data_IF_740078915306
#
_entry.id   IF_740078915306
#
_cell.length_a   1.000
_cell.length_b   1.000
_cell.length_c   1.000
_cell.angle_alpha   90.00
_cell.angle_beta   90.00
_cell.angle_gamma   90.00
#
_symmetry.space_group_name_H-M   'P 1'
#
loop_
_entity.id
_entity.type
_entity.pdbx_description
1 polymer ?
#
# COMPACT_ATOMS: atom_id res chain seq x y z
N UNK A 1 -13.24 5.46 6.35
CA UNK A 1 -14.10 4.04 7.13
C UNK A 1 -14.70 4.96 8.23
N UNK A 2 -14.17 6.00 8.89
CA UNK A 2 -15.01 6.48 10.21
C UNK A 2 -16.42 6.97 9.20
N UNK A 3 -16.18 8.03 8.19
CA UNK A 3 -17.30 8.44 7.70
C UNK A 3 -18.63 7.18 7.21
N UNK A 4 -18.17 6.22 6.43
CA UNK A 4 -19.25 4.82 6.26
C UNK A 4 -19.58 4.54 7.47
N UNK A 5 -18.70 4.39 8.39
CA UNK A 5 -19.21 3.57 9.77
C UNK A 5 -20.14 4.06 10.76
N UNK A 6 -20.01 5.74 10.99
CA UNK A 6 -21.13 6.25 11.02
C UNK A 6 -22.46 6.75 10.56
N UNK A 7 -22.09 6.16 9.23
CA UNK A 7 -23.49 6.32 8.31
C UNK A 7 -24.17 5.25 8.05
N UNK A 8 -23.56 4.10 8.28
CA UNK A 8 -24.25 2.51 8.40
C UNK A 8 -24.54 2.83 9.58
N UNK A 9 -23.88 2.90 10.57
CA UNK A 9 -24.71 2.97 12.01
C UNK A 9 -26.21 3.93 12.16
N UNK A 10 -26.25 4.60 11.50
CA UNK A 10 -27.62 5.47 11.79
C UNK A 10 -28.28 4.88 10.70
N UNK A 11 -27.90 4.16 9.90
CA UNK A 11 -28.90 3.57 8.98
C UNK A 11 -29.46 2.52 9.74
N UNK A 12 -28.51 1.39 10.03
CA UNK A 12 -29.34 0.52 11.23
C UNK A 12 -29.79 0.54 11.96
N UNK A 13 -29.54 1.75 12.29
CA UNK A 13 -30.66 2.38 13.66
C UNK A 13 -32.04 3.05 13.36
N UNK A 14 -31.79 3.66 12.35
CA UNK A 14 -33.35 3.44 11.63
C UNK A 14 -33.66 2.36 11.34
N UNK A 15 -33.25 1.46 10.65
CA UNK A 15 -34.01 0.18 10.81
C UNK A 15 -34.77 -0.18 11.60
N UNK A 16 -33.89 -0.50 12.73
CA UNK A 16 -34.71 -1.42 14.17
C UNK A 16 -35.30 -0.31 14.51
N UNK A 17 -35.65 1.39 14.28
CA UNK A 17 -36.63 1.81 14.73
C UNK A 17 -37.81 1.95 14.16
N UNK A 18 -37.99 1.72 12.56
CA UNK A 18 -38.88 1.74 11.41
C UNK A 18 -39.44 0.18 11.65
N UNK A 19 -38.78 -0.74 12.13
CA UNK A 19 -39.30 -2.16 12.49
C UNK A 19 -40.04 -2.53 13.38
N UNK A 20 -40.11 -1.41 14.33
CA UNK A 20 -40.05 -1.37 16.06
C UNK A 20 -39.80 -2.67 16.79
N UNK A 21 -38.20 -2.60 16.61
CA UNK A 21 -37.02 -3.77 17.23
C UNK A 21 -36.42 -2.91 18.40
N UNK A 22 -36.68 -4.04 19.55
CA UNK A 22 -36.21 -3.31 20.82
C UNK A 22 -34.57 -2.92 20.54
N UNK A 23 -34.29 -1.84 20.55
CA UNK A 23 -32.64 -1.00 20.65
C UNK A 23 -31.70 -2.02 21.48
N UNK A 24 -31.26 -2.78 20.68
CA UNK A 24 -29.75 -3.30 21.51
C UNK A 24 -28.87 -2.80 20.85
N UNK A 25 -28.15 -1.99 21.38
CA UNK A 25 -26.70 -1.59 20.82
C UNK A 25 -25.81 -2.34 20.29
N UNK A 26 -25.81 -3.68 21.01
CA UNK A 26 -24.61 -4.48 20.57
C UNK A 26 -25.15 -5.16 19.21
N UNK A 27 -25.85 -5.37 19.09
CA UNK A 27 -26.66 -5.92 17.78
C UNK A 27 -26.51 -5.02 16.76
N UNK A 28 -27.15 -3.27 17.42
CA UNK A 28 -26.78 -2.62 16.13
C UNK A 28 -25.15 -2.52 15.39
N UNK A 29 -24.36 -2.07 16.48
CA UNK A 29 -22.94 -2.31 16.33
C UNK A 29 -22.43 -3.20 15.64
N UNK A 30 -22.50 -4.77 16.05
CA UNK A 30 -22.20 -6.03 15.14
C UNK A 30 -22.70 -5.78 13.71
N UNK A 31 -23.53 -5.53 13.48
CA UNK A 31 -24.58 -5.61 12.07
C UNK A 31 -23.87 -4.15 11.00
N UNK A 32 -23.38 -2.95 12.03
CA UNK A 32 -22.62 -2.02 11.46
C UNK A 32 -21.61 -2.43 11.42
N UNK A 33 -20.28 -3.34 11.88
CA UNK A 33 -19.15 -3.83 11.04
C UNK A 33 -19.45 -5.22 9.88
N UNK A 34 -20.19 -5.63 10.48
CA UNK A 34 -20.38 -6.62 9.07
C UNK A 34 -20.94 -5.91 8.06
N UNK A 35 -21.28 -4.08 7.66
CA UNK A 35 -21.57 -3.74 6.44
C UNK A 35 -20.77 -3.16 6.51
N UNK A 36 -20.16 -2.68 7.02
CA UNK A 36 -18.67 -2.28 7.51
C UNK A 36 -17.59 -2.89 5.81
N UNK A 37 -17.50 -3.60 6.67
CA UNK A 37 -16.43 -5.32 6.22
C UNK A 37 -16.82 -5.10 4.71
N UNK A 38 -18.47 -5.50 4.33
CA UNK A 38 -18.75 -5.77 2.90
C UNK A 38 -18.69 -4.66 2.20
N UNK A 39 -18.73 -3.10 2.93
CA UNK A 39 -18.18 -1.84 1.81
C UNK A 39 -16.57 -1.98 1.45
N UNK A 40 -16.13 -1.98 2.33
CA UNK A 40 -14.61 -1.75 2.51
C UNK A 40 -14.25 -3.17 1.13
N UNK A 41 -14.36 -4.53 1.49
CA UNK A 41 -14.42 -4.97 0.20
C UNK A 41 -14.97 -4.83 -1.40
N UNK A 42 -16.01 -4.36 -1.66
CA UNK A 42 -16.86 -3.80 -2.31
C UNK A 42 -15.58 -2.49 -2.90
N UNK A 43 -15.11 -1.45 -2.17
CA UNK A 43 -14.29 -0.33 -2.68
C UNK A 43 -12.96 -0.75 -2.95
N UNK A 44 -12.24 -1.96 -2.31
CA UNK A 44 -11.39 -2.46 -2.66
C UNK A 44 -11.32 -3.19 -4.00
N UNK A 45 -12.11 -3.82 -4.18
CA UNK A 45 -12.48 -4.41 -5.66
C UNK A 45 -13.03 -3.24 -7.06
N UNK A 46 -13.52 -2.20 -6.36
CA UNK A 46 -13.54 -0.94 -7.48
C UNK A 46 -12.30 -0.43 -7.67
N UNK A 47 -11.48 -0.39 -6.63
CA UNK A 47 -9.96 0.21 -6.46
C UNK A 47 -9.35 -0.98 -7.90
N UNK A 48 -9.29 -2.07 -7.65
CA UNK A 48 -8.70 -2.99 -7.99
C UNK A 48 -9.16 -3.31 -9.91
N UNK A 49 -10.32 -2.99 -9.76
CA UNK A 49 -11.40 -2.79 -11.31
C UNK A 49 -10.80 -1.53 -12.22
N UNK A 50 -10.34 -0.49 -11.13
CA UNK A 50 -10.54 0.95 -12.18
C UNK A 50 -8.97 0.55 -12.45
N UNK A 51 -7.97 0.78 -11.68
CA UNK A 51 -6.48 -0.02 -11.93
C UNK A 51 -6.02 -1.02 -12.90
N UNK A 52 -7.31 -1.81 -13.20
CA UNK A 52 -6.75 -2.87 -14.67
C UNK A 52 -7.38 -2.15 -15.50
N UNK A 53 -8.58 -1.70 -15.48
CA UNK A 53 -9.20 -1.66 -16.87
C UNK A 53 -9.07 0.81 -17.32
N UNK A 54 -8.25 1.15 -16.61
CA UNK A 54 -7.86 2.43 -16.92
C UNK A 54 -6.50 2.45 -17.70
N UNK A 55 -5.85 3.19 -18.57
CA UNK A 55 -5.02 3.39 -19.27
C UNK A 55 -4.89 4.90 -19.42
N UNK A 56 -3.41 5.08 -19.24
CA UNK A 56 -3.10 6.77 -19.79
C UNK A 56 -3.34 6.86 -21.07
N UNK A 57 -3.36 8.25 -21.36
CA UNK A 57 -2.70 8.23 -22.84
C UNK A 57 -2.07 7.85 -23.90
N UNK A 58 -1.16 7.24 -23.33
CA UNK A 58 0.05 6.48 -24.12
C UNK A 58 -0.33 5.15 -24.10
N UNK A 59 -1.96 4.24 -23.64
CA UNK A 59 -1.68 2.93 -23.24
C UNK A 59 -0.89 2.56 -22.64
N UNK A 60 -0.61 2.86 -21.36
CA UNK A 60 0.36 2.82 -20.21
C UNK A 60 -0.64 2.05 -19.03
N UNK A 61 -0.30 1.52 -18.17
CA UNK A 61 -1.62 0.87 -17.13
C UNK A 61 -0.82 2.10 -16.06
N UNK A 62 -1.90 2.53 -15.18
CA UNK A 62 -1.56 3.42 -14.10
C UNK A 62 -0.25 2.79 -13.66
N UNK A 63 0.44 3.57 -12.59
CA UNK A 63 1.70 3.26 -12.22
C UNK A 63 1.43 3.68 -10.72
N UNK A 64 0.46 2.96 -10.07
CA UNK A 64 0.13 3.04 -8.77
C UNK A 64 0.68 2.84 -7.56
N UNK A 65 1.21 2.91 -6.46
CA UNK A 65 1.73 2.08 -5.31
C UNK A 65 0.89 2.28 -4.43
N UNK A 66 0.57 0.91 -3.65
CA UNK A 66 -0.40 1.12 -2.08
C UNK A 66 0.54 1.17 -0.88
N UNK A 67 1.53 1.85 -0.01
CA UNK A 67 2.15 1.56 1.25
C UNK A 67 1.38 1.31 2.35
N UNK A 68 1.37 0.05 2.70
CA UNK A 68 0.49 -0.13 3.99
C UNK A 68 1.49 -0.17 5.16
N UNK A 69 1.43 0.80 5.90
CA UNK A 69 2.37 0.96 6.96
C UNK A 69 1.35 1.75 8.32
N UNK A 70 1.20 0.43 9.21
CA UNK A 70 0.06 1.28 10.02
C UNK A 70 0.36 1.75 11.35
N UNK A 71 1.82 2.25 11.48
CA UNK A 71 2.48 2.99 12.14
C UNK A 71 2.17 4.85 11.80
N UNK A 72 1.57 4.91 10.58
CA UNK A 72 1.32 6.66 10.19
C UNK A 72 0.27 6.93 11.00
N UNK A 73 -1.26 6.61 11.47
CA UNK A 73 -2.03 6.93 12.49
C UNK A 73 -2.26 5.63 13.45
N UNK A 74 -3.17 6.60 14.64
CA UNK A 74 -3.09 6.03 15.71
C UNK A 74 -4.52 5.24 16.02
N UNK A 75 -5.22 4.69 17.48
CA UNK A 75 -6.63 4.82 17.47
C UNK A 75 -7.20 3.78 16.55
N UNK A 76 -8.61 3.88 16.46
CA UNK A 76 -9.11 3.42 15.38
C UNK A 76 -9.30 3.82 13.94
N UNK A 77 -8.49 4.68 13.70
CA UNK A 77 -7.73 4.76 12.43
C UNK A 77 -6.83 4.10 12.00
N UNK A 78 -6.27 3.36 13.28
CA UNK A 78 -4.84 2.28 12.98
C UNK A 78 -5.86 0.92 12.72
N UNK A 79 -6.68 0.97 13.37
CA UNK A 79 -7.41 -0.32 13.36
C UNK A 79 -8.19 -0.21 12.12
N UNK A 80 -8.62 0.57 11.49
CA UNK A 80 -9.58 0.41 10.13
C UNK A 80 -8.68 0.84 8.90
N UNK A 81 -7.75 1.03 9.23
CA UNK A 81 -5.88 0.84 8.46
C UNK A 81 -5.88 -0.49 7.88
N UNK A 82 -5.59 -1.21 9.12
CA UNK A 82 -5.85 -2.71 9.39
C UNK A 82 -6.73 -3.63 8.46
N UNK A 83 -7.61 -3.15 9.01
CA UNK A 83 -9.08 -3.92 7.86
C UNK A 83 -9.34 -3.41 6.50
N UNK A 84 -8.18 -2.65 6.14
CA UNK A 84 -8.52 -1.90 4.90
C UNK A 84 -6.96 -3.08 4.15
N UNK A 85 -5.84 -2.79 4.47
CA UNK A 85 -4.57 -3.76 4.16
C UNK A 85 -5.15 -5.27 4.33
N UNK A 86 -5.57 -5.69 5.60
CA UNK A 86 -6.21 -7.16 5.12
C UNK A 86 -7.19 -7.25 4.11
N UNK A 87 -8.23 -6.70 3.77
CA UNK A 87 -8.90 -6.95 2.42
C UNK A 87 -8.23 -7.31 0.96
N UNK A 88 -7.20 -5.88 0.90
CA UNK A 88 -5.97 -5.73 -0.33
C UNK A 88 -5.49 -6.81 -0.09
N UNK A 89 -4.75 -7.47 0.84
CA UNK A 89 -3.91 -8.81 1.06
C UNK A 89 -4.79 -9.73 0.78
N UNK A 90 -6.04 -10.06 1.13
CA UNK A 90 -6.65 -11.22 0.80
C UNK A 90 -7.64 -11.33 -0.68
N UNK A 91 -7.97 -10.22 -1.28
CA UNK A 91 -8.11 -10.17 -2.83
C UNK A 91 -6.76 -10.02 -3.35
N UNK A 92 -5.54 -9.34 -3.37
CA UNK A 92 -4.37 -9.76 -4.09
C UNK A 92 -4.41 -11.58 -3.91
N UNK A 93 -4.47 -12.04 -2.51
CA UNK A 93 -4.25 -13.68 -2.86
C UNK A 93 -5.16 -14.26 -3.62
N UNK A 94 -6.35 -14.11 -3.95
CA UNK A 94 -7.57 -14.42 -4.41
C UNK A 94 -6.95 -14.43 -6.71
N UNK A 95 -7.06 -12.52 -6.97
CA UNK A 95 -6.41 -12.70 -8.15
C UNK A 95 -7.86 -11.71 -8.78
N UNK A 96 -7.83 -11.54 -10.13
CA UNK A 96 -8.52 -11.50 -11.00
C UNK A 96 -8.75 -12.16 -11.52
N UNK A 97 -9.75 -12.86 -12.82
CA UNK A 97 -9.97 -13.05 -13.59
C UNK A 97 -9.85 -12.56 -14.82
N UNK A 98 -9.28 -13.34 -15.87
CA UNK A 98 -8.96 -12.81 -17.54
C UNK A 98 -10.10 -12.83 -18.12
N UNK A 99 -10.81 -12.68 -19.17
CA UNK A 99 -11.15 -13.01 -20.23
C UNK A 99 -11.77 -14.02 -20.34
N UNK A 100 -10.44 -14.95 -20.14
CA UNK A 100 -10.45 -16.87 -20.60
C UNK A 100 -10.68 -17.40 -18.87
N UNK A 101 -11.03 -16.72 -18.26
CA UNK A 101 -11.49 -17.23 -16.56
C UNK A 101 -10.71 -17.81 -15.67
N UNK A 102 -9.14 -16.98 -16.06
CA UNK A 102 -7.96 -17.68 -15.67
C UNK A 102 -8.09 -16.36 -14.48
N UNK A 103 -7.52 -17.00 -13.39
CA UNK A 103 -6.95 -16.06 -11.96
C UNK A 103 -5.77 -15.61 -12.40
N UNK A 104 -5.38 -14.30 -12.60
CA UNK A 104 -4.05 -13.51 -12.74
C UNK A 104 -3.68 -12.61 -11.96
N UNK A 105 -2.64 -12.54 -11.17
CA UNK A 105 -2.09 -11.68 -10.40
C UNK A 105 -2.22 -10.23 -11.02
N UNK A 106 -2.69 -9.19 -10.58
CA UNK A 106 -2.95 -7.71 -11.33
C UNK A 106 -1.19 -7.04 -11.54
N UNK A 107 -0.65 -6.64 -12.27
CA UNK A 107 0.48 -5.32 -11.84
C UNK A 107 0.05 -5.08 -11.25
N UNK A 108 -1.01 -4.48 -10.96
CA UNK A 108 -1.21 -2.41 -10.21
C UNK A 108 -2.43 -2.35 -9.15
N UNK A 109 -2.04 -2.35 -7.78
CA UNK A 109 -1.45 -1.31 -7.50
C UNK A 109 -0.70 -2.06 -7.15
N UNK A 110 1.14 -1.71 -6.88
CA UNK A 110 2.36 -2.46 -6.42
C UNK A 110 2.10 -2.35 -4.87
N UNK A 111 1.80 -3.46 -4.28
CA UNK A 111 1.71 -3.67 -2.75
C UNK A 111 3.06 -3.60 -2.25
N UNK A 112 3.50 -2.45 -1.27
CA UNK A 112 4.47 -2.39 -0.20
C UNK A 112 3.94 -2.91 1.04
N UNK A 113 4.62 -3.78 1.83
CA UNK A 113 4.16 -4.11 3.48
C UNK A 113 5.60 -3.35 4.36
N UNK A 114 5.09 -2.16 5.05
CA UNK A 114 5.93 -1.99 6.23
C UNK A 114 6.29 -3.07 7.40
N UNK A 115 7.19 -3.60 7.53
CA UNK A 115 7.37 -4.61 9.01
C UNK A 115 7.59 -3.27 9.89
N UNK A 116 7.09 -3.39 11.33
CA UNK A 116 7.56 -3.09 12.13
C UNK A 116 7.04 -3.31 13.83
N UNK A 117 7.68 -2.56 14.84
CA UNK A 117 7.40 -3.27 15.66
C UNK A 117 6.12 -3.86 16.36
N UNK A 118 4.56 -3.28 16.00
CA UNK A 118 3.56 -3.73 16.28
C UNK A 118 2.72 -4.98 14.92
N UNK A 119 3.74 -5.38 14.20
CA UNK A 119 3.43 -6.48 13.73
C UNK A 119 4.66 -7.51 12.96
N UNK A 120 5.57 -7.65 13.67
CA UNK A 120 6.77 -8.61 13.59
C UNK A 120 6.75 -9.69 14.38
N UNK A 121 6.38 -9.44 15.23
CA UNK A 121 6.37 -10.71 16.36
C UNK A 121 5.38 -11.19 16.43
N UNK A 122 5.09 -12.83 17.05
CA UNK A 122 3.60 -13.17 17.25
C UNK A 122 2.95 -12.88 18.57
N UNK A 123 3.77 -11.92 19.52
CA UNK A 123 2.98 -11.22 20.54
C UNK A 123 2.58 -10.02 19.80
N UNK A 124 2.79 -9.80 18.65
CA UNK A 124 2.44 -7.77 18.28
C UNK A 124 0.53 -7.98 17.86
N UNK A 125 -0.10 -6.81 18.27
CA UNK A 125 -1.15 -6.92 18.01
C UNK A 125 -2.22 -6.59 16.18
N UNK A 126 -0.88 -6.86 15.17
CA UNK A 126 -1.12 -7.06 14.12
C UNK A 126 -0.31 -8.08 13.22
N UNK A 127 0.46 -8.93 14.13
CA UNK A 127 0.90 -9.86 13.48
C UNK A 127 0.23 -10.86 12.66
N UNK A 128 -1.34 -11.10 12.72
CA UNK A 128 -1.69 -11.89 11.52
C UNK A 128 -1.99 -11.04 9.96
N UNK A 129 -1.70 -9.57 10.39
CA UNK A 129 -1.24 -8.94 8.91
C UNK A 129 -0.02 -9.29 8.06
N UNK A 130 0.39 -9.56 9.12
CA UNK A 130 2.16 -10.21 8.74
C UNK A 130 2.36 -11.70 7.98
N UNK A 131 1.16 -12.49 8.95
CA UNK A 131 1.11 -14.24 8.16
C UNK A 131 -0.01 -13.58 7.07
N UNK A 132 -0.70 -12.97 7.04
CA UNK A 132 -1.73 -12.76 5.52
C UNK A 132 -0.63 -12.23 4.32
N UNK A 133 0.20 -11.32 4.86
CA UNK A 133 0.97 -10.95 3.91
C UNK A 133 2.34 -11.68 3.41
N UNK A 134 2.54 -12.67 3.98
CA UNK A 134 3.22 -13.90 3.82
C UNK A 134 2.55 -15.14 2.87
N UNK A 135 1.37 -15.20 3.41
CA UNK A 135 0.40 -15.61 2.13
C UNK A 135 0.13 -15.63 1.17
N UNK A 136 0.00 -14.15 0.51
CA UNK A 136 0.04 -13.43 -0.05
C UNK A 136 1.58 -13.69 -1.27
N UNK A 137 2.36 -13.36 -0.46
CA UNK A 137 4.05 -13.63 -0.73
C UNK A 137 3.91 -15.37 -1.39
N UNK A 138 3.71 -15.88 -1.10
CA UNK A 138 3.90 -17.22 -1.67
C UNK A 138 3.12 -17.67 -2.43
N UNK A 139 1.94 -16.68 -2.47
CA UNK A 139 0.81 -17.42 -3.86
C UNK A 139 1.31 -16.34 -5.23
N UNK A 140 1.31 -15.11 -4.71
CA UNK A 140 1.32 -14.28 -5.51
C UNK A 140 2.81 -13.07 -5.54
N UNK A 141 3.85 -13.80 -4.89
CA UNK A 141 5.39 -13.16 -5.34
C UNK A 141 5.06 -11.59 -4.34
N UNK A 142 4.07 -10.88 -4.12
CA UNK A 142 3.74 -9.84 -3.78
C UNK A 142 2.81 -9.61 -2.40
N UNK A 143 3.10 -8.92 -1.43
CA UNK A 143 3.83 -7.33 -1.07
C UNK A 143 5.09 -7.56 -1.53
N UNK A 144 5.76 -6.60 -1.74
CA UNK A 144 7.39 -6.20 -1.40
C UNK A 144 7.25 -5.33 0.35
N UNK A 145 8.71 -5.83 0.82
CA UNK A 145 8.70 -5.20 1.87
C UNK A 145 9.50 -4.33 2.63
N UNK A 146 9.43 -3.77 3.80
CA UNK A 146 10.57 -2.43 3.86
C UNK A 146 10.20 -2.57 5.47
N UNK A 147 11.18 -2.69 6.09
CA UNK A 147 11.70 -2.42 7.37
C UNK A 147 11.79 -0.82 7.94
N UNK A 148 11.14 -0.55 8.90
CA UNK A 148 11.03 0.69 8.91
C UNK A 148 11.37 0.99 9.82
N UNK A 149 12.54 0.21 10.56
CA UNK A 149 13.29 0.56 11.42
C UNK A 149 14.63 0.74 10.68
N UNK A 150 15.15 0.15 9.93
CA UNK A 150 16.14 0.12 8.54
C UNK A 150 15.97 1.58 8.26
N UNK A 151 14.42 1.45 7.94
CA UNK A 151 13.88 3.11 6.92
C UNK A 151 14.49 4.68 8.22
N UNK A 152 14.24 4.10 9.09
CA UNK A 152 14.48 5.44 10.11
C UNK A 152 16.11 5.38 10.34
N UNK A 153 16.37 4.68 10.41
CA UNK A 153 18.27 4.71 10.63
C UNK A 153 18.72 5.50 9.27
N UNK A 154 18.29 4.75 8.32
CA UNK A 154 18.90 5.70 6.94
C UNK A 154 18.43 7.04 6.63
N UNK A 155 17.11 7.23 6.93
CA UNK A 155 15.95 8.43 6.51
C UNK A 155 15.99 9.20 7.48
N UNK A 156 17.34 9.61 8.68
CA UNK A 156 16.73 10.84 9.85
C UNK A 156 15.37 10.26 10.15
N UNK A 157 15.10 9.10 10.68
CA UNK A 157 13.72 9.08 11.33
C UNK A 157 12.41 8.54 10.55
N UNK A 158 12.66 9.29 9.49
CA UNK A 158 11.37 9.15 8.51
C UNK A 158 11.07 7.80 8.26
N UNK A 159 9.91 7.09 7.91
CA UNK A 159 9.49 6.16 7.39
C UNK A 159 7.87 6.77 6.29
N UNK A 160 8.54 6.54 4.57
CA UNK A 160 7.66 7.01 4.08
C UNK A 160 7.89 5.94 2.64
N UNK A 161 6.99 6.42 1.49
CA UNK A 161 6.93 5.47 0.61
C UNK A 161 7.65 5.48 -0.27
N UNK A 162 8.13 4.43 -1.20
CA UNK A 162 9.14 4.43 -2.34
C UNK A 162 8.18 4.76 -3.67
N UNK A 163 8.38 5.09 -4.80
CA UNK A 163 7.76 4.55 -6.10
C UNK A 163 8.07 3.50 -6.79
N UNK A 164 7.01 3.00 -7.58
CA UNK A 164 7.12 1.70 -8.14
C UNK A 164 8.51 0.94 -8.26
N UNK A 165 9.14 0.92 -8.69
CA UNK A 165 10.97 0.05 -8.36
C UNK A 165 11.61 -0.11 -7.20
N UNK A 166 10.99 0.51 -6.28
CA UNK A 166 11.38 1.06 -4.76
C UNK A 166 12.98 2.13 -5.14
N UNK A 167 11.97 3.41 -6.15
CA UNK A 167 13.20 4.38 -5.62
C UNK A 167 12.44 5.28 -4.62
N UNK A 168 13.45 6.01 -3.91
CA UNK A 168 13.15 6.84 -2.63
C UNK A 168 13.54 8.09 -3.18
N UNK A 169 12.76 8.64 -3.56
CA UNK A 169 12.26 10.71 -3.44
C UNK A 169 13.02 11.20 -2.44
N UNK A 170 13.88 11.87 -2.31
CA UNK A 170 14.72 12.32 -1.18
C UNK A 170 13.94 13.72 -0.98
N UNK A 171 13.74 13.96 0.46
CA UNK A 171 12.79 14.44 1.06
C UNK A 171 13.97 15.61 1.38
N UNK A 172 13.75 16.72 0.73
CA UNK A 172 14.69 18.23 1.05
C UNK A 172 14.16 19.00 2.34
N UNK A 173 15.38 19.27 3.13
CA UNK A 173 15.11 19.89 4.45
C UNK A 173 14.85 21.50 4.21
N UNK A 174 14.84 22.01 3.00
CA UNK A 174 14.32 23.14 2.62
C UNK A 174 12.52 23.39 2.09
N UNK A 175 12.03 22.11 2.19
CA UNK A 175 10.94 22.16 1.65
C UNK A 175 10.00 21.64 2.96
N UNK A 176 9.98 22.47 3.85
CA UNK A 176 9.00 21.35 4.72
C UNK A 176 7.06 22.50 4.48
N UNK A 177 6.14 21.54 5.24
CA UNK A 177 4.97 22.13 6.01
C UNK A 177 4.68 22.85 6.78
N UNK A 178 3.80 23.87 6.60
CA UNK A 178 3.61 25.18 7.78
C UNK A 178 4.03 25.04 9.17
N UNK A 179 3.65 23.52 9.62
CA UNK A 179 3.75 22.98 10.63
C UNK A 179 5.31 22.27 11.52
N UNK A 180 6.47 22.55 9.98
CA UNK A 180 7.82 22.22 10.45
C UNK A 180 8.17 20.90 9.67
N UNK A 181 7.21 19.65 9.76
CA UNK A 181 7.18 18.21 9.35
C UNK A 181 7.62 18.59 7.73
N UNK A 182 8.43 17.19 7.31
CA UNK A 182 8.77 16.64 6.05
C UNK A 182 8.05 17.13 4.90
N UNK A 183 8.21 17.53 3.44
CA UNK A 183 7.17 17.69 2.66
C UNK A 183 7.28 15.91 1.71
N UNK A 184 6.07 15.32 1.72
CA UNK A 184 6.32 13.99 0.90
C UNK A 184 5.70 14.05 0.13
N UNK A 185 4.62 14.98 -0.24
CA UNK A 185 3.89 15.07 -1.30
C UNK A 185 5.11 16.09 -2.56
N UNK A 186 3.82 16.11 -3.92
CA UNK A 186 4.14 16.78 -4.98
C UNK A 186 5.94 16.82 -5.63
N UNK A 187 6.27 15.58 -5.39
CA UNK A 187 7.74 14.74 -6.01
C UNK A 187 7.14 13.79 -6.68
N UNK A 188 8.14 13.59 -8.03
CA UNK A 188 7.64 12.80 -9.57
C UNK A 188 9.18 12.20 -9.57
N UNK A 189 8.99 11.11 -10.34
CA UNK A 189 10.14 10.63 -11.18
C UNK A 189 9.72 11.42 -12.68
N UNK A 190 11.22 12.00 -12.88
CA UNK A 190 11.03 12.46 -14.20
C UNK A 190 11.19 11.99 -15.68
N UNK A 191 12.48 10.67 -15.32
CA UNK A 191 12.75 9.64 -16.31
C UNK A 191 14.07 8.76 -15.29
N UNK A 192 14.01 7.82 -16.26
CA UNK A 192 15.46 7.20 -15.89
C UNK A 192 16.79 6.87 -16.65
N UNK A 193 17.60 7.32 -16.24
CA UNK A 193 19.33 7.62 -16.45
C UNK A 193 19.07 5.98 -16.44
N UNK A 194 20.05 5.34 -17.87
CA UNK A 194 20.62 3.98 -17.54
C UNK A 194 22.33 4.56 -18.07
N UNK A 195 23.15 3.80 -17.39
CA UNK A 195 24.49 3.28 -17.84
C UNK A 195 24.53 2.24 -18.03
N UNK A 196 25.26 2.34 -19.53
CA UNK A 196 25.48 1.28 -20.10
C UNK A 196 27.23 0.64 -19.67
N UNK A 197 27.17 -0.13 -18.52
CA UNK A 197 28.54 -0.72 -18.26
C UNK A 197 29.24 -1.78 -19.18
N UNK A 198 28.43 -1.96 -20.33
CA UNK A 198 29.34 -2.77 -21.38
C UNK A 198 30.07 -2.35 -22.32
N UNK A 199 29.31 -0.86 -22.63
CA UNK A 199 30.00 -0.30 -23.03
C UNK A 199 31.33 0.96 -22.71
N UNK A 200 31.12 0.85 -21.36
CA UNK A 200 32.27 1.82 -20.35
C UNK A 200 33.31 0.36 -19.83
N UNK A 201 32.78 -0.39 -20.37
CA UNK A 201 33.93 -2.00 -20.30
C UNK A 201 34.55 -2.34 -21.72
N UNK A 202 34.03 -2.33 -22.36
CA UNK A 202 34.67 -2.44 -24.04
C UNK A 202 35.19 -1.23 -24.31
N UNK A 203 34.57 0.03 -23.95
CA UNK A 203 35.18 1.53 -24.67
C UNK A 203 36.81 1.54 -23.54
N UNK A 204 36.94 0.90 -22.23
CA UNK A 204 38.21 0.72 -21.31
C UNK A 204 39.00 0.02 -21.73
N UNK A 205 38.83 -0.89 -23.10
CA UNK A 205 39.92 -2.28 -23.57
C UNK A 205 40.68 -2.78 -22.01
N UNK A 206 40.14 -2.93 -21.25
CA UNK A 206 40.35 -3.66 -19.93
C UNK A 206 41.54 -2.91 -18.43
N UNK A 207 41.17 -1.73 -19.27
CA UNK A 207 41.96 -0.72 -18.72
C UNK A 207 41.33 -0.01 -17.39
N UNK A 208 42.02 -0.45 -16.23
CA UNK A 208 40.42 -0.40 -14.84
C UNK A 208 40.26 1.32 -14.96
N UNK A 209 41.49 1.65 -14.78
CA UNK A 209 41.73 3.54 -14.75
C UNK A 209 41.01 3.89 -15.91
N UNK A 210 40.91 3.73 -17.33
CA UNK A 210 40.66 4.12 -17.87
C UNK A 210 38.69 4.03 -17.66
N UNK A 211 38.40 2.84 -17.48
CA UNK A 211 37.00 2.25 -17.10
C UNK A 211 36.62 3.03 -15.91
N UNK A 212 37.38 3.52 -14.52
CA UNK A 212 36.55 4.42 -13.84
C UNK A 212 36.34 5.85 -14.30
N UNK A 213 37.30 6.50 -15.46
CA UNK A 213 37.32 7.62 -15.66
C UNK A 213 36.24 8.11 -16.67
N UNK A 214 35.75 6.80 -17.96
CA UNK A 214 34.69 6.89 -18.40
C UNK A 214 33.21 6.84 -17.54
N UNK A 215 33.30 6.26 -16.66
CA UNK A 215 32.16 6.45 -15.89
C UNK A 215 31.57 7.17 -14.88
N UNK A 216 32.87 8.32 -14.41
CA UNK A 216 32.64 8.91 -13.65
C UNK A 216 31.77 10.13 -14.62
#
# INVERSE_FOLDING_TARGET
VDISRKKIYKEVETEFEENELEKDEEKIKKITEKRLLDEIKRGIQTIQYQLITLMTCNGQAPFVTMFMYLDEVEGQTRYDLSLLIREVLTQRIQGVKNEKGVWITPAFPKLIYVLDEDNISEDSPYYALTELAAKCTAKRMVPDYISAKVMRELKRGDVYTCMGCRSFLTVEDSQRNPDGSHKYYGRFNQGVVTINLVDVACSSYGDMDMFWKILD
#
